data_IF_351700188281
#
_entry.id   IF_351700188281
#
_cell.length_a   1.000
_cell.length_b   1.000
_cell.length_c   1.000
_cell.angle_alpha   90.00
_cell.angle_beta   90.00
_cell.angle_gamma   90.00
#
_symmetry.space_group_name_H-M   'P 1'
#
loop_
_entity.id
_entity.type
_entity.pdbx_description
1 polymer ?
#
# COMPACT_ATOMS: atom_id res chain seq x y z
N UNK A 1 1.59 -25.27 6.75
CA UNK A 1 2.61 -24.57 6.84
C UNK A 1 2.24 -22.96 7.44
N UNK A 2 2.15 -22.70 8.37
CA UNK A 2 1.92 -21.34 9.37
C UNK A 2 3.46 -20.40 8.54
N UNK A 3 2.63 -19.38 8.24
CA UNK A 3 3.48 -18.06 7.90
C UNK A 3 3.33 -17.67 9.30
N UNK A 4 4.75 -17.78 10.22
CA UNK A 4 4.38 -16.96 11.40
C UNK A 4 4.57 -15.05 10.91
N UNK A 5 3.71 -14.89 11.34
CA UNK A 5 3.79 -12.82 11.39
C UNK A 5 4.00 -12.65 12.56
N UNK A 6 5.58 -12.43 12.73
CA UNK A 6 5.94 -11.77 14.03
C UNK A 6 5.36 -10.60 14.16
N UNK A 7 5.20 -10.50 15.46
CA UNK A 7 4.12 -9.62 15.93
C UNK A 7 4.18 -7.66 15.34
N UNK A 8 3.19 -7.46 15.34
CA UNK A 8 2.65 -6.29 15.27
C UNK A 8 1.93 -5.75 16.87
N UNK A 9 3.10 -4.95 17.84
CA UNK A 9 2.48 -4.13 18.62
C UNK A 9 1.06 -3.58 18.43
N UNK A 10 0.52 -4.09 19.23
CA UNK A 10 -1.04 -3.31 18.84
C UNK A 10 -0.83 -2.10 19.01
N UNK A 11 -0.74 -1.11 18.41
CA UNK A 11 -0.78 0.49 18.72
C UNK A 11 -2.16 0.44 18.57
N UNK A 12 -2.37 1.88 18.97
CA UNK A 12 -3.87 1.78 19.31
C UNK A 12 -4.45 2.23 17.88
N UNK A 13 -5.73 2.78 18.23
CA UNK A 13 -6.79 3.10 16.82
C UNK A 13 -6.25 4.41 16.77
N UNK A 14 -6.12 4.60 15.76
CA UNK A 14 -5.32 5.60 14.74
C UNK A 14 -4.45 5.97 13.55
N UNK A 15 -5.27 5.06 12.21
CA UNK A 15 -4.49 5.32 11.16
C UNK A 15 -5.13 6.98 10.74
N UNK A 16 -4.35 7.57 10.49
CA UNK A 16 -4.65 8.45 9.96
C UNK A 16 -4.41 9.45 8.95
N UNK A 17 -4.35 8.10 7.56
CA UNK A 17 -4.79 8.41 6.49
C UNK A 17 -5.19 7.33 6.01
N UNK A 18 -6.68 7.07 5.62
CA UNK A 18 -7.81 6.50 5.19
C UNK A 18 -7.55 6.59 3.52
N UNK A 19 -7.99 5.36 3.40
CA UNK A 19 -8.51 5.46 1.40
C UNK A 19 -7.04 4.82 1.00
N UNK A 20 -7.04 5.22 -0.04
CA UNK A 20 -5.22 5.10 -0.98
C UNK A 20 -5.39 4.11 -1.16
N UNK A 21 -6.57 2.77 -1.22
CA UNK A 21 -6.28 1.29 -2.19
C UNK A 21 -5.08 1.30 -3.14
N UNK A 22 -4.16 0.64 -3.36
CA UNK A 22 -3.45 0.51 -4.52
C UNK A 22 -3.76 -0.96 -5.05
N UNK A 23 -4.51 -0.60 -6.17
CA UNK A 23 -5.52 -1.81 -6.90
C UNK A 23 -4.74 -2.02 -8.21
N UNK A 24 -4.89 -3.50 -8.52
CA UNK A 24 -4.87 -3.82 -9.67
C UNK A 24 -5.78 -4.58 -10.34
N UNK A 25 -6.12 -4.09 -11.54
CA UNK A 25 -7.58 -4.36 -11.87
C UNK A 25 -7.62 -5.38 -12.54
N UNK A 26 -6.80 -6.29 -13.34
CA UNK A 26 -6.87 -7.67 -14.11
C UNK A 26 -7.00 -8.65 -13.10
N UNK A 27 -6.05 -8.76 -12.21
CA UNK A 27 -6.44 -9.82 -11.06
C UNK A 27 -7.34 -9.38 -10.19
N UNK A 28 -7.74 -8.13 -10.30
CA UNK A 28 -8.93 -8.09 -9.10
C UNK A 28 -8.29 -7.83 -7.57
N UNK A 29 -7.18 -7.27 -7.42
CA UNK A 29 -6.44 -7.57 -6.26
C UNK A 29 -5.81 -6.19 -5.75
N UNK A 30 -5.76 -5.79 -4.06
CA UNK A 30 -5.57 -4.49 -3.86
C UNK A 30 -4.66 -4.64 -2.56
N UNK A 31 -4.00 -3.90 -2.26
CA UNK A 31 -3.28 -3.83 -1.15
C UNK A 31 -4.07 -2.52 -0.30
N UNK A 32 -4.70 -3.37 0.51
CA UNK A 32 -4.84 -2.29 1.56
C UNK A 32 -3.95 -1.47 2.73
N UNK A 33 -3.93 -0.25 2.49
CA UNK A 33 -2.92 0.63 3.89
C UNK A 33 -3.55 0.78 5.02
N UNK A 34 -4.75 0.69 5.27
CA UNK A 34 -5.41 1.08 6.50
C UNK A 34 -4.94 0.10 7.32
N UNK A 35 -5.13 -0.92 7.65
CA UNK A 35 -4.47 -2.03 8.70
C UNK A 35 -3.35 -1.78 8.54
N UNK A 36 -2.18 -1.07 7.96
CA UNK A 36 -0.55 -1.14 7.92
C UNK A 36 0.08 0.23 8.53
N UNK A 37 0.84 0.63 9.58
CA UNK A 37 1.56 0.98 10.10
C UNK A 37 2.49 0.66 9.81
N UNK A 38 3.40 1.37 8.75
CA UNK A 38 4.91 1.09 8.39
C UNK A 38 5.25 0.98 6.50
N UNK A 39 6.14 0.26 6.21
CA UNK A 39 6.24 0.65 4.26
C UNK A 39 6.33 -0.75 3.63
N UNK A 40 5.10 -0.49 2.77
CA UNK A 40 5.11 -1.74 1.78
C UNK A 40 5.99 -1.12 0.70
N UNK A 41 6.09 -2.58 0.15
CA UNK A 41 7.09 -2.99 -0.95
C UNK A 41 6.01 -3.66 -2.30
N UNK A 42 5.01 -3.24 -2.79
CA UNK A 42 4.54 -4.33 -4.07
C UNK A 42 5.38 -4.62 -5.12
N UNK A 43 5.64 -5.73 -5.75
CA UNK A 43 6.36 -5.57 -6.91
C UNK A 43 5.44 -6.09 -8.13
N UNK A 44 5.01 -5.88 -9.03
CA UNK A 44 4.56 -6.28 -9.98
C UNK A 44 4.59 -6.13 -11.51
N UNK A 45 4.34 -6.57 -12.30
CA UNK A 45 4.55 -6.53 -14.06
C UNK A 45 4.35 -5.58 -14.77
N UNK A 46 4.68 -4.13 -14.66
CA UNK A 46 4.17 -3.02 -14.18
C UNK A 46 3.46 -2.32 -15.98
N UNK A 47 3.96 -2.93 -17.07
CA UNK A 47 3.45 -2.70 -18.56
C UNK A 47 2.49 -3.84 -18.35
N UNK A 48 2.04 -4.82 -18.03
CA UNK A 48 1.03 -5.55 -18.05
C UNK A 48 -0.19 -5.57 -17.19
N UNK A 49 0.32 -5.48 -15.98
CA UNK A 49 -0.90 -4.93 -15.11
C UNK A 49 -0.95 -3.79 -15.05
N UNK A 50 -3.15 -2.88 -15.27
CA UNK A 50 -3.48 -1.83 -14.84
C UNK A 50 -3.60 -1.81 -13.55
N UNK A 51 -2.95 -0.43 -13.48
CA UNK A 51 -2.72 -0.52 -11.97
C UNK A 51 -2.97 0.93 -11.32
N UNK A 52 -4.13 1.94 -10.07
CA UNK A 52 -4.19 2.88 -9.67
C UNK A 52 -4.35 2.60 -8.03
N UNK A 53 -3.75 4.28 -7.65
CA UNK A 53 -4.23 4.29 -6.14
C UNK A 53 -5.53 5.36 -5.96
N UNK A 54 -6.39 4.63 -5.50
CA UNK A 54 -7.59 5.23 -4.94
C UNK A 54 -7.31 6.07 -4.46
N UNK A 55 -8.76 7.54 -4.57
CA UNK A 55 -8.15 8.79 -3.31
C UNK A 55 -7.93 8.32 -1.84
N UNK A 56 -7.10 9.01 -1.17
CA UNK A 56 -7.05 9.06 0.51
C UNK A 56 -7.37 10.25 0.55
N UNK A 57 -7.69 10.54 2.27
CA UNK A 57 -8.15 11.22 2.76
C UNK A 57 -7.31 11.25 3.85
N UNK A 58 -7.31 12.31 4.91
CA UNK A 58 -6.87 12.51 6.19
C UNK A 58 -8.09 13.51 6.97
N UNK A 59 -8.11 12.91 8.53
CA UNK A 59 -9.38 13.02 9.21
C UNK A 59 -8.74 14.15 10.56
N UNK A 60 -7.71 14.12 10.69
CA UNK A 60 -6.88 15.05 12.09
C UNK A 60 -6.19 16.18 11.73
N UNK A 61 -5.44 17.13 12.68
CA UNK A 61 -5.23 17.84 12.12
C UNK A 61 -3.44 18.09 11.85
N UNK A 62 -3.16 16.80 12.56
CA UNK A 62 -2.09 16.31 12.11
C UNK A 62 -2.04 15.65 10.27
N UNK A 63 -1.60 16.18 9.86
CA UNK A 63 -1.41 16.12 8.26
C UNK A 63 -0.20 15.46 7.71
N UNK A 64 -0.60 13.87 8.53
CA UNK A 64 0.52 12.58 7.89
C UNK A 64 -0.03 12.22 6.36
N UNK A 65 1.29 12.50 5.64
CA UNK A 65 1.08 12.08 4.52
C UNK A 65 1.69 10.95 3.70
N UNK A 66 0.86 9.59 3.48
CA UNK A 66 1.36 8.95 2.97
C UNK A 66 2.17 9.37 1.44
N UNK A 67 3.46 9.02 1.73
CA UNK A 67 4.41 9.05 0.38
C UNK A 67 4.54 7.60 -0.29
N UNK A 68 4.62 7.64 -1.46
CA UNK A 68 4.80 6.60 -2.79
C UNK A 68 5.55 7.32 -3.67
N UNK A 69 6.49 5.74 -4.01
CA UNK A 69 7.72 6.03 -4.81
C UNK A 69 7.47 4.23 -5.53
N UNK A 70 7.70 4.98 -7.09
CA UNK A 70 7.89 3.93 -8.31
C UNK A 70 8.99 3.88 -8.68
N UNK A 71 9.41 2.57 -8.79
CA UNK A 71 10.82 2.18 -9.71
C UNK A 71 10.02 1.19 -10.82
N UNK A 72 10.31 1.67 -12.03
CA UNK A 72 10.35 0.29 -12.80
C UNK A 72 11.62 -0.26 -13.16
N UNK A 73 11.88 -1.75 -12.58
CA UNK A 73 13.10 -2.25 -13.23
C UNK A 73 12.82 -2.82 -14.98
N UNK A 74 13.60 -2.21 -15.94
CA UNK A 74 13.49 -2.64 -17.20
C UNK A 74 14.81 -3.65 -17.28
N UNK A 75 14.53 -4.98 -17.96
CA UNK A 75 15.50 -5.86 -18.29
C UNK A 75 16.14 -5.07 -19.38
N UNK A 76 17.76 -4.73 -18.95
CA UNK A 76 18.32 -4.29 -20.40
C UNK A 76 18.46 -5.50 -21.09
N UNK A 77 18.09 -5.30 -22.81
CA UNK A 77 17.95 -5.78 -23.65
C UNK A 77 19.62 -5.58 -24.26
#
# INVERSE_FOLDING_TARGET
MDLHTQGFSQVGQGFDVTGGKFVETLLKTYVNFEEFDGYVKPMWQGIQAHHCTMPSHSFFPEKRTRWGSSTQVTKKV
#
